data_IF_118092433379
#
_entry.id   IF_118092433379
#
_cell.length_a   1.000
_cell.length_b   1.000
_cell.length_c   1.000
_cell.angle_alpha   90.00
_cell.angle_beta   90.00
_cell.angle_gamma   90.00
#
_symmetry.space_group_name_H-M   'P 1'
#
loop_
_entity.id
_entity.type
_entity.pdbx_description
1 polymer ?
#
# COMPACT_ATOMS: atom_id res chain seq x y z
N UNK A 1 0.67 -18.96 -12.39
CA UNK A 1 0.30 -18.04 -12.74
C UNK A 1 1.46 -17.12 -11.80
N UNK A 2 1.90 -16.14 -12.23
CA UNK A 2 2.65 -15.16 -11.12
C UNK A 2 1.83 -14.39 -10.40
N UNK A 3 1.71 -14.47 -8.77
CA UNK A 3 0.82 -13.68 -7.77
C UNK A 3 0.98 -11.97 -7.90
N UNK A 4 0.85 -11.34 -8.48
CA UNK A 4 1.49 -10.17 -8.48
C UNK A 4 0.37 -9.23 -7.33
N UNK A 5 1.11 -8.33 -6.27
CA UNK A 5 0.45 -7.52 -5.58
C UNK A 5 0.12 -5.91 -6.12
N UNK A 6 -1.13 -5.52 -6.01
CA UNK A 6 -1.72 -4.25 -6.45
C UNK A 6 -2.21 -3.72 -5.29
N UNK A 7 -1.93 -2.56 -5.54
CA UNK A 7 -2.52 -1.22 -4.30
C UNK A 7 -3.61 -0.43 -5.09
N UNK A 8 -4.75 -0.44 -4.99
CA UNK A 8 -5.60 0.08 -5.57
C UNK A 8 -6.18 1.75 -4.74
N UNK A 9 -5.73 2.55 -4.62
CA UNK A 9 -5.96 3.82 -4.18
C UNK A 9 -7.33 4.68 -4.96
N UNK A 10 -8.37 4.98 -3.96
CA UNK A 10 -9.56 5.52 -5.01
C UNK A 10 -10.45 6.60 -3.64
N UNK A 11 -10.92 7.84 -4.54
CA UNK A 11 -11.32 8.89 -3.66
C UNK A 11 -12.38 9.02 -3.96
N UNK A 12 -13.75 8.76 -2.60
CA UNK A 12 -14.77 8.86 -3.19
C UNK A 12 -15.36 10.67 -2.81
N UNK A 13 -16.44 11.18 -3.41
CA UNK A 13 -17.09 12.64 -3.08
C UNK A 13 -17.56 12.58 -2.41
N UNK A 14 -16.83 13.79 -0.90
CA UNK A 14 -17.41 13.59 0.20
C UNK A 14 -18.50 13.68 0.98
N UNK A 15 -19.49 14.48 0.45
CA UNK A 15 -21.21 14.41 0.16
C UNK A 15 -21.76 12.95 0.68
N UNK A 16 -21.12 12.00 -0.33
CA UNK A 16 -21.35 10.69 -0.05
C UNK A 16 -22.05 10.00 1.44
N UNK A 17 -23.44 9.60 1.76
CA UNK A 17 -23.36 9.32 2.67
C UNK A 17 -22.21 8.01 3.19
N UNK A 18 -22.42 7.81 4.73
CA UNK A 18 -21.02 6.38 4.87
C UNK A 18 -22.23 5.63 4.37
N UNK A 19 -22.95 4.95 4.54
CA UNK A 19 -23.74 3.84 4.22
C UNK A 19 -23.71 3.24 2.54
N UNK A 20 -23.79 4.33 1.97
CA UNK A 20 -23.12 4.47 0.40
C UNK A 20 -21.85 4.28 0.13
N UNK A 21 -21.54 4.63 0.73
CA UNK A 21 -19.75 4.48 0.92
C UNK A 21 -19.44 2.91 1.28
N UNK A 22 -19.80 2.17 2.43
CA UNK A 22 -19.80 1.11 2.47
C UNK A 22 -20.44 -0.02 1.82
N UNK A 23 -21.41 0.21 0.81
CA UNK A 23 -21.91 -0.68 -0.11
C UNK A 23 -21.10 -0.70 -1.26
N UNK A 24 -20.26 0.33 -1.65
CA UNK A 24 -19.51 0.58 -2.95
C UNK A 24 -18.36 -0.06 -2.36
N UNK A 25 -17.69 -0.03 -0.99
CA UNK A 25 -16.60 -1.16 -0.61
C UNK A 25 -16.97 -2.56 -0.72
N UNK A 26 -18.04 -2.91 -0.39
CA UNK A 26 -18.44 -4.00 -0.74
C UNK A 26 -18.40 -4.47 -1.79
N UNK A 27 -19.13 -3.70 -2.87
CA UNK A 27 -19.19 -4.05 -4.15
C UNK A 27 -18.05 -4.07 -5.01
N UNK A 28 -17.14 -3.78 -4.41
CA UNK A 28 -15.87 -3.28 -5.02
C UNK A 28 -15.14 -4.87 -4.99
N UNK A 29 -15.23 -5.24 -3.40
CA UNK A 29 -14.78 -6.44 -2.63
C UNK A 29 -15.16 -7.33 -3.36
N UNK A 30 -16.69 -7.89 -3.70
CA UNK A 30 -16.94 -8.44 -4.13
C UNK A 30 -16.63 -8.51 -5.88
N UNK A 31 -16.42 -7.47 -6.68
CA UNK A 31 -16.04 -7.74 -8.11
C UNK A 31 -14.24 -8.01 -7.83
N UNK A 32 -13.60 -7.81 -6.93
CA UNK A 32 -12.01 -8.69 -6.95
C UNK A 32 -11.90 -9.74 -7.03
N UNK A 33 -12.94 -10.89 -5.74
CA UNK A 33 -13.00 -12.20 -5.41
C UNK A 33 -13.82 -12.63 -7.05
N UNK A 34 -14.60 -12.12 -7.65
CA UNK A 34 -15.63 -12.50 -8.65
C UNK A 34 -14.32 -12.64 -10.04
N UNK A 35 -13.93 -11.81 -9.99
CA UNK A 35 -12.45 -11.68 -11.17
C UNK A 35 -11.45 -13.12 -10.83
N UNK A 36 -11.42 -13.40 -9.30
CA UNK A 36 -10.03 -14.53 -9.00
C UNK A 36 -9.05 -13.35 -8.18
N UNK A 37 -9.28 -12.74 -7.61
CA UNK A 37 -8.67 -11.69 -7.20
C UNK A 37 -8.44 -12.38 -5.74
N UNK A 38 -7.37 -11.90 -4.91
CA UNK A 38 -7.56 -11.79 -3.41
C UNK A 38 -7.19 -10.63 -2.56
N UNK A 39 -8.05 -10.34 -1.79
CA UNK A 39 -7.79 -9.18 -1.26
C UNK A 39 -6.95 -9.61 0.39
N UNK A 40 -6.27 -8.93 0.32
CA UNK A 40 -5.00 -8.91 1.32
C UNK A 40 -5.45 -7.76 2.78
N UNK A 41 -6.11 -6.73 2.00
CA UNK A 41 -6.18 -5.83 3.48
C UNK A 41 -6.99 -4.33 2.51
N UNK A 42 -7.99 -4.70 3.06
CA UNK A 42 -8.54 -2.78 2.54
C UNK A 42 -8.57 -2.11 3.99
N UNK A 43 -8.20 -0.99 4.08
CA UNK A 43 -7.96 0.26 4.86
C UNK A 43 -8.95 1.66 4.23
N UNK A 44 -9.93 1.63 5.31
CA UNK A 44 -10.52 2.66 5.18
C UNK A 44 -10.12 3.93 5.61
N UNK A 45 -10.00 5.01 5.57
CA UNK A 45 -8.95 5.92 5.99
C UNK A 45 -9.69 7.71 6.28
N UNK A 46 -11.02 7.16 5.54
CA UNK A 46 -11.62 8.58 5.60
C UNK A 46 -11.51 9.51 4.96
N UNK A 47 -12.48 10.66 5.75
CA UNK A 47 -11.85 11.97 4.70
C UNK A 47 -10.85 12.72 5.42
N UNK A 48 -10.06 13.54 4.07
CA UNK A 48 -9.07 14.06 3.82
C UNK A 48 -9.14 15.30 3.13
N UNK A 49 -7.92 16.56 3.75
CA UNK A 49 -8.32 17.46 2.71
C UNK A 49 -7.31 17.33 1.23
N UNK A 50 -7.54 17.28 0.08
CA UNK A 50 -7.00 17.33 -0.61
C UNK A 50 -5.93 18.65 -1.00
N UNK A 51 -4.94 18.56 -1.65
CA UNK A 51 -3.59 19.76 -2.41
C UNK A 51 -4.71 20.60 -2.90
N UNK A 52 -5.89 20.32 -3.87
CA UNK A 52 -5.93 20.82 -4.65
C UNK A 52 -7.67 20.48 -4.81
N UNK A 53 -8.15 21.14 -5.69
CA UNK A 53 -9.79 20.86 -6.03
C UNK A 53 -9.80 20.03 -6.82
N UNK A 54 -10.76 18.71 -6.43
CA UNK A 54 -10.74 17.74 -7.52
C UNK A 54 -12.55 18.02 -7.71
N UNK A 55 -12.89 18.16 -9.10
CA UNK A 55 -14.14 18.33 -9.34
C UNK A 55 -14.79 19.40 -8.64
N UNK A 56 -14.28 20.52 -8.20
CA UNK A 56 -14.49 21.32 -7.35
C UNK A 56 -15.14 21.30 -5.97
N UNK A 57 -14.54 19.92 -5.31
CA UNK A 57 -14.25 19.23 -3.76
C UNK A 57 -12.83 19.50 -3.40
N UNK A 58 -12.76 20.22 -2.18
CA UNK A 58 -11.36 20.09 -1.48
C UNK A 58 -11.42 18.90 -0.88
N UNK A 59 -12.30 18.79 -0.22
CA UNK A 59 -12.03 17.23 0.72
C UNK A 59 -12.31 16.15 -0.10
N UNK A 60 -11.92 14.53 -0.07
CA UNK A 60 -12.10 13.17 -0.59
C UNK A 60 -11.98 12.27 0.82
N UNK A 61 -12.79 11.60 0.62
CA UNK A 61 -12.84 10.07 1.66
C UNK A 61 -12.13 9.08 0.79
N UNK A 62 -10.97 9.14 1.30
CA UNK A 62 -9.94 7.41 1.02
C UNK A 62 -10.19 6.38 1.61
N UNK A 63 -9.70 5.67 0.69
CA UNK A 63 -10.03 4.35 0.45
C UNK A 63 -8.90 3.62 -0.41
N UNK A 64 -8.24 2.45 0.62
CA UNK A 64 -7.04 2.03 0.28
C UNK A 64 -7.45 0.29 0.15
N UNK A 65 -7.64 -0.42 -1.10
CA UNK A 65 -7.39 -2.43 -1.07
C UNK A 65 -6.08 -2.51 -1.45
N UNK A 66 -5.15 -3.16 -0.89
CA UNK A 66 -4.37 -4.07 -1.38
C UNK A 66 -4.99 -5.78 -2.16
N UNK A 67 -4.49 -5.97 -3.17
CA UNK A 67 -5.17 -6.98 -3.88
C UNK A 67 -3.82 -7.77 -4.45
N UNK A 68 -3.59 -9.53 -4.25
CA UNK A 68 -3.32 -9.96 -4.52
C UNK A 68 -3.73 -10.97 -5.84
N UNK A 69 -3.12 -10.89 -7.34
CA UNK A 69 -4.02 -11.38 -8.42
C UNK A 69 -2.84 -11.69 -9.85
N UNK A 70 -3.89 -11.45 -10.68
CA UNK A 70 -3.15 -11.86 -12.21
C UNK A 70 -2.97 -10.26 -12.92
N UNK A 71 -3.78 -9.45 -12.28
CA UNK A 71 -3.95 -8.08 -13.22
C UNK A 71 -5.45 -8.15 -14.26
N UNK A 72 -6.15 -8.96 -14.42
CA UNK A 72 -7.30 -9.22 -15.32
C UNK A 72 -8.73 -8.24 -13.96
N UNK A 73 -8.44 -8.42 -12.82
CA UNK A 73 -9.22 -7.70 -12.21
C UNK A 73 -9.29 -6.16 -12.03
N UNK A 74 -8.05 -6.04 -12.23
CA UNK A 74 -7.70 -4.60 -12.17
C UNK A 74 -8.42 -4.09 -13.14
N UNK A 75 -8.21 -4.50 -13.97
CA UNK A 75 -8.76 -3.77 -15.70
C UNK A 75 -10.03 -3.97 -15.61
N UNK A 76 -11.21 -4.69 -14.90
CA UNK A 76 -12.47 -4.97 -14.49
C UNK A 76 -12.78 -3.55 -13.84
N UNK A 77 -12.08 -3.65 -13.03
CA UNK A 77 -11.90 -2.53 -11.43
C UNK A 77 -11.78 -1.34 -11.63
N UNK A 78 -11.03 -0.58 -12.86
CA UNK A 78 -10.57 0.91 -13.44
C UNK A 78 -12.09 0.83 -14.14
N UNK A 79 -12.42 -0.20 -14.56
CA UNK A 79 -13.44 0.15 -16.17
C UNK A 79 -14.62 1.06 -15.20
N UNK A 80 -14.96 0.31 -14.24
CA UNK A 80 -16.23 0.29 -12.66
C UNK A 80 -16.31 1.88 -12.16
N UNK A 81 -14.87 2.04 -11.71
CA UNK A 81 -14.30 3.44 -11.23
C UNK A 81 -14.33 4.23 -12.00
N UNK A 82 -14.28 4.02 -13.05
CA UNK A 82 -14.34 5.43 -14.49
C UNK A 82 -15.94 5.34 -14.59
N UNK A 83 -17.05 4.79 -14.72
CA UNK A 83 -18.29 4.79 -14.56
C UNK A 83 -19.19 5.35 -12.97
N UNK A 84 -18.54 4.96 -11.99
CA UNK A 84 -19.18 5.32 -11.01
C UNK A 84 -18.71 7.34 -10.52
N UNK A 85 -19.87 7.68 -10.65
CA UNK A 85 -19.87 9.30 -10.48
C UNK A 85 -19.55 9.60 -8.49
N UNK A 86 -19.50 8.63 -7.77
CA UNK A 86 -19.44 8.59 -6.76
C UNK A 86 -17.84 8.91 -6.38
N UNK A 87 -16.43 8.02 -7.19
CA UNK A 87 -15.63 8.39 -7.54
C UNK A 87 -15.12 9.26 -7.95
N UNK A 88 -14.38 10.56 -7.52
CA UNK A 88 -13.91 11.25 -7.84
C UNK A 88 -12.25 11.39 -8.53
N UNK A 89 -11.57 10.08 -8.00
CA UNK A 89 -10.05 9.67 -8.84
C UNK A 89 -9.82 8.64 -8.09
N UNK A 90 -9.03 7.53 -8.46
CA UNK A 90 -8.67 6.27 -8.42
C UNK A 90 -6.76 6.32 -9.11
N UNK A 91 -5.76 5.49 -8.38
CA UNK A 91 -4.91 4.93 -8.57
C UNK A 91 -4.70 4.25 -8.26
N UNK A 92 -4.04 2.94 -9.43
CA UNK A 92 -3.41 1.58 -9.13
C UNK A 92 -1.88 1.83 -9.42
N UNK A 93 -1.55 0.80 -8.36
CA UNK A 93 -0.53 0.56 -8.55
C UNK A 93 0.15 -0.62 -8.09
N UNK A 94 1.33 -1.51 -9.29
CA UNK A 94 1.89 -2.49 -9.18
C UNK A 94 2.73 -2.47 -8.28
N UNK A 95 2.87 -3.10 -7.35
CA UNK A 95 3.92 -3.13 -5.85
C UNK A 95 4.87 -4.43 -5.42
N UNK A 96 4.28 -5.29 -6.36
CA UNK A 96 5.50 -6.26 -6.44
C UNK A 96 6.70 -6.81 -6.66
N UNK A 97 7.49 -5.68 -7.56
CA UNK A 97 8.64 -5.59 -7.80
C UNK A 97 9.32 -3.90 -7.10
N UNK A 98 8.80 -3.90 -6.17
CA UNK A 98 8.99 -2.04 -5.10
C UNK A 98 9.30 -3.03 -3.94
N UNK A 99 8.45 -3.59 -3.70
CA UNK A 99 8.20 -3.96 -2.36
C UNK A 99 9.30 -5.22 -2.01
N UNK A 100 9.85 -6.08 -2.88
CA UNK A 100 11.27 -7.00 -3.29
C UNK A 100 12.66 -6.26 -3.07
N UNK A 101 12.75 -4.95 -4.00
CA UNK A 101 13.57 -4.05 -4.30
C UNK A 101 13.47 -3.58 -2.71
N UNK A 102 12.57 -2.95 -1.93
CA UNK A 102 12.47 -2.24 -0.55
C UNK A 102 13.13 -3.88 0.67
N UNK A 103 12.77 -4.69 0.43
CA UNK A 103 13.33 -5.53 1.36
C UNK A 103 14.81 -6.07 1.42
N UNK A 104 15.31 -6.11 -0.17
CA UNK A 104 16.30 -6.38 -0.34
C UNK A 104 17.24 -5.08 0.13
N UNK A 105 16.92 -4.24 0.00
CA UNK A 105 17.78 -2.65 0.81
C UNK A 105 17.46 -2.96 2.01
N UNK A 106 16.31 -2.89 2.90
CA UNK A 106 16.37 -3.33 4.24
C UNK A 106 17.07 -4.08 4.72
N UNK A 107 17.13 -5.61 4.71
CA UNK A 107 18.30 -6.44 4.57
C UNK A 107 19.80 -6.47 4.50
N UNK A 108 20.05 -5.51 2.98
CA UNK A 108 21.69 -4.94 3.07
C UNK A 108 22.06 -4.05 4.38
N UNK A 109 20.71 -2.65 4.66
CA UNK A 109 21.37 -2.06 5.89
C UNK A 109 21.00 -2.53 7.15
N UNK A 110 20.29 -3.64 7.57
CA UNK A 110 20.73 -4.48 8.49
C UNK A 110 22.07 -5.07 8.67
N UNK A 111 22.31 -6.02 7.72
CA UNK A 111 23.19 -6.65 7.85
C UNK A 111 24.80 -6.20 7.79
N UNK A 112 24.33 -4.37 7.25
CA UNK A 112 25.75 -3.70 7.52
C UNK A 112 25.79 -3.18 9.19
N UNK A 113 24.30 -2.75 9.59
CA UNK A 113 24.55 -2.19 10.60
C UNK A 113 24.93 -3.50 11.92
N UNK A 114 24.77 -4.56 11.76
CA UNK A 114 25.22 -6.16 12.68
C UNK A 114 26.34 -5.68 12.53
N UNK A 115 27.02 -5.82 11.18
CA UNK A 115 28.70 -6.15 10.86
C UNK A 115 29.19 -4.26 11.84
N UNK A 116 28.50 -3.90 11.75
CA UNK A 116 28.96 -2.58 12.28
C UNK A 116 29.17 -2.56 13.94
N UNK A 117 28.20 -2.45 14.63
CA UNK A 117 27.81 -2.86 15.78
C UNK A 117 29.14 -4.45 16.43
N UNK A 118 29.00 -5.22 15.72
CA UNK A 118 29.85 -6.62 16.04
C UNK A 118 31.33 -6.22 15.72
N UNK A 119 31.67 -4.88 14.46
CA UNK A 119 33.41 -4.68 14.75
C UNK A 119 33.69 -3.43 15.60
N UNK A 120 32.46 -3.33 16.37
CA UNK A 120 32.50 -2.25 17.93
C UNK A 120 32.57 -2.93 19.11
N UNK A 121 32.22 -3.92 19.23
CA UNK A 121 31.98 -4.29 20.23
C UNK A 121 33.40 -5.36 20.38
N UNK A 122 33.92 -5.42 19.02
CA UNK A 122 35.63 -6.24 19.25
C UNK A 122 36.33 -5.50 19.27
N UNK A 123 36.14 -4.26 19.20
CA UNK A 123 37.34 -3.22 18.82
C UNK A 123 37.20 -2.66 20.24
N UNK A 124 35.88 -2.68 21.16
CA UNK A 124 36.17 -2.19 22.86
C UNK A 124 36.51 -3.45 23.42
N UNK A 125 36.26 -4.43 23.28
CA UNK A 125 37.21 -6.11 24.25
C UNK A 125 38.62 -6.04 23.71
N UNK A 126 38.97 -5.88 22.88
CA UNK A 126 40.76 -5.54 22.14
C UNK A 126 41.35 -4.26 22.88
N UNK A 127 40.80 -3.35 23.29
CA UNK A 127 41.09 -2.61 23.98
C UNK A 127 41.46 -2.23 25.34
N UNK A 128 40.48 -3.31 26.24
CA UNK A 128 40.66 -3.28 27.65
C UNK A 128 41.49 -4.43 27.91
N UNK A 129 41.73 -5.20 26.91
CA UNK A 129 42.92 -6.97 26.96
C UNK A 129 44.56 -6.65 27.53
N UNK A 130 44.83 -5.05 27.17
CA UNK A 130 46.43 -4.76 27.05
C UNK A 130 47.22 -4.09 28.49
N UNK A 131 46.68 -4.49 29.60
CA UNK A 131 46.38 -3.65 30.64
C UNK A 131 47.50 -4.24 31.78
N UNK A 132 47.52 -5.75 31.46
CA UNK A 132 48.39 -6.61 32.55
C UNK A 132 49.71 -6.87 31.76
N UNK A 133 50.83 -5.99 31.78
CA UNK A 133 52.17 -6.42 31.35
C UNK A 133 53.08 -5.86 32.66
#
# INVERSE_FOLDING_TARGET
>A
MAKRTYEVMYIVNPETEGEKIEKLNEAVGKLIEKEGGEIVRMDDIGIRNLAYPIQKKETGHYVLFEINGSGQEILELERRMRVNDMIIRYMTVRVDEDRKKAEAIKAKREARNSKKTAKFRNTEEAAEAPAEA
#
